data_IF_793134516952
#
_entry.id   IF_793134516952
#
_cell.length_a   1.000
_cell.length_b   1.000
_cell.length_c   1.000
_cell.angle_alpha   90.00
_cell.angle_beta   90.00
_cell.angle_gamma   90.00
#
_symmetry.space_group_name_H-M   'P 1'
#
loop_
_entity.id
_entity.type
_entity.pdbx_description
1 polymer ?
#
# COMPACT_ATOMS: atom_id res chain seq x y z
N UNK A 1 -2.97 -9.75 -25.00
CA UNK A 1 -2.69 -8.41 -23.58
C UNK A 1 -2.95 -9.23 -22.59
N UNK A 2 -2.02 -9.78 -21.77
CA UNK A 2 -2.72 -10.66 -19.99
C UNK A 2 -3.30 -10.14 -19.49
N UNK A 3 -4.47 -9.97 -18.85
CA UNK A 3 -4.97 -9.11 -17.88
C UNK A 3 -4.49 -9.44 -16.75
N UNK A 4 -4.31 -8.01 -16.21
CA UNK A 4 -3.54 -8.01 -15.10
C UNK A 4 -4.38 -7.70 -13.61
N UNK A 5 -3.84 -9.18 -12.96
CA UNK A 5 -4.77 -8.75 -11.44
C UNK A 5 -4.69 -7.47 -10.99
N UNK A 6 -5.95 -7.00 -10.50
CA UNK A 6 -6.36 -6.01 -9.54
C UNK A 6 -6.55 -6.08 -8.25
N UNK A 7 -6.56 -5.45 -7.69
CA UNK A 7 -6.93 -5.03 -6.38
C UNK A 7 -7.79 -3.63 -6.26
N UNK A 8 -8.70 -3.45 -5.62
CA UNK A 8 -9.28 -1.87 -5.03
C UNK A 8 -8.01 -1.45 -3.63
N UNK A 9 -7.91 0.00 -4.15
CA UNK A 9 -7.05 1.00 -3.83
C UNK A 9 -8.27 2.23 -2.96
N UNK A 10 -8.32 2.69 -1.92
CA UNK A 10 -8.50 4.20 -1.59
C UNK A 10 -8.24 5.23 -2.41
N UNK A 11 -9.09 6.09 -2.50
CA UNK A 11 -8.56 7.15 -3.37
C UNK A 11 -8.96 8.25 -2.14
N UNK A 12 -8.91 9.55 -2.24
CA UNK A 12 -9.64 10.60 -1.51
C UNK A 12 -10.78 11.28 -2.17
N UNK A 13 -11.12 10.66 -3.07
CA UNK A 13 -12.84 11.22 -4.13
C UNK A 13 -13.54 9.71 -3.43
N UNK A 14 -14.58 10.33 -2.35
CA UNK A 14 -15.56 9.50 -1.87
C UNK A 14 -16.28 8.61 -3.05
N UNK A 15 -16.49 9.07 -3.90
CA UNK A 15 -17.41 8.17 -5.12
C UNK A 15 -16.53 7.56 -6.16
N UNK A 16 -15.34 7.52 -5.93
CA UNK A 16 -14.12 6.42 -7.06
C UNK A 16 -13.24 5.96 -6.00
N UNK A 17 -13.70 3.96 -6.11
CA UNK A 17 -12.58 3.52 -5.93
C UNK A 17 -11.86 3.15 -6.74
N UNK A 18 -10.67 3.57 -6.46
CA UNK A 18 -8.89 3.47 -7.27
C UNK A 18 -9.13 1.96 -7.41
N UNK A 19 -7.93 1.10 -8.43
CA UNK A 19 -7.76 -0.38 -8.47
C UNK A 19 -6.15 0.00 -8.68
N UNK A 20 -5.26 -0.80 -8.46
CA UNK A 20 -3.44 -1.06 -8.74
C UNK A 20 -3.37 -2.87 -8.96
N UNK A 21 -2.65 -3.14 -9.89
CA UNK A 21 -2.16 -4.16 -10.06
C UNK A 21 -1.72 -4.99 -8.46
N UNK A 22 -2.21 -6.16 -8.57
CA UNK A 22 -2.10 -7.07 -7.23
C UNK A 22 -0.43 -6.71 -7.16
N UNK A 23 0.43 -7.43 -7.91
CA UNK A 23 1.97 -6.99 -7.61
C UNK A 23 2.24 -5.48 -6.39
N UNK A 24 1.63 -5.02 -7.05
CA UNK A 24 1.77 -3.83 -6.49
C UNK A 24 1.11 -3.07 -5.06
N UNK A 25 -0.43 -3.76 -4.64
CA UNK A 25 -0.58 -3.78 -3.53
C UNK A 25 0.25 -4.72 -2.74
N UNK A 26 0.75 -6.30 -3.28
CA UNK A 26 1.17 -6.94 -2.31
C UNK A 26 2.70 -6.41 -1.63
N UNK A 27 3.31 -6.20 -2.44
CA UNK A 27 4.51 -5.21 -2.15
C UNK A 27 4.22 -4.47 -1.33
N UNK A 28 3.51 -3.37 -0.99
CA UNK A 28 3.00 -2.75 -0.12
C UNK A 28 2.95 -3.49 1.09
N UNK A 29 2.23 -4.52 1.36
CA UNK A 29 1.75 -4.98 2.12
C UNK A 29 3.20 -6.18 3.00
N UNK A 30 4.25 -6.20 2.26
CA UNK A 30 5.29 -6.95 2.50
C UNK A 30 5.98 -5.98 3.68
N UNK A 31 5.76 -4.50 3.11
CA UNK A 31 6.28 -3.51 4.20
C UNK A 31 5.50 -3.35 5.16
N UNK A 32 3.92 -3.43 4.82
CA UNK A 32 2.61 -3.33 5.87
C UNK A 32 3.19 -4.30 7.15
N UNK A 33 3.26 -5.32 6.79
CA UNK A 33 3.48 -6.81 7.70
C UNK A 33 4.70 -6.50 8.36
N UNK A 34 5.97 -6.19 7.77
CA UNK A 34 6.96 -6.03 8.54
C UNK A 34 6.48 -5.16 9.54
N UNK A 35 5.67 -4.27 9.40
CA UNK A 35 6.01 -2.66 10.56
C UNK A 35 5.03 -2.74 11.21
N UNK A 36 3.54 -3.73 11.10
CA UNK A 36 2.73 -3.55 11.60
C UNK A 36 2.07 -4.79 12.28
N UNK A 37 2.56 -5.94 11.26
CA UNK A 37 2.38 -7.11 11.63
C UNK A 37 1.05 -7.76 10.49
N UNK A 38 0.76 -9.18 10.63
CA UNK A 38 -0.05 -9.75 9.66
C UNK A 38 -1.70 -9.13 10.01
N UNK A 39 -2.51 -8.55 8.51
CA UNK A 39 -3.67 -8.28 8.22
C UNK A 39 -4.30 -8.70 6.98
N UNK A 40 -4.44 -9.67 6.76
CA UNK A 40 -5.03 -10.85 5.31
C UNK A 40 -6.11 -10.12 4.94
N UNK A 41 -6.93 -9.03 5.45
CA UNK A 41 -8.07 -8.48 4.94
C UNK A 41 -7.42 -7.51 3.83
N UNK A 42 -6.05 -6.90 4.22
CA UNK A 42 -5.99 -5.64 3.44
C UNK A 42 -5.76 -6.37 1.55
N UNK A 43 -5.40 -7.33 1.40
CA UNK A 43 -5.02 -8.39 0.05
C UNK A 43 -5.87 -9.13 -0.18
N UNK A 44 -6.80 -10.12 0.60
CA UNK A 44 -7.66 -11.03 0.03
C UNK A 44 -9.15 -9.64 0.23
N UNK A 45 -9.36 -8.75 0.56
CA UNK A 45 -10.35 -8.06 0.75
C UNK A 45 -11.28 -7.86 1.64
N UNK A 46 -12.32 -7.20 2.51
CA UNK A 46 -13.03 -7.26 3.22
C UNK A 46 -12.41 -6.01 4.13
N UNK A 47 -11.31 -5.07 4.05
CA UNK A 47 -10.99 -3.88 4.52
C UNK A 47 -11.13 -2.55 3.43
N UNK A 48 -12.59 -2.30 3.11
CA UNK A 48 -12.91 -1.15 3.14
C UNK A 48 -12.03 -0.49 1.87
N UNK A 49 -11.29 -1.55 1.12
CA UNK A 49 -11.04 -1.47 -0.31
C UNK A 49 -9.83 -1.15 -0.30
N UNK A 50 -8.53 -1.48 0.72
CA UNK A 50 -7.58 -1.62 0.17
C UNK A 50 -6.62 -0.62 1.21
N UNK A 51 -4.79 -0.79 0.63
CA UNK A 51 -4.44 0.04 0.71
C UNK A 51 -4.80 1.81 0.11
N UNK A 52 -4.73 3.27 1.08
CA UNK A 52 -5.27 4.31 0.53
C UNK A 52 -3.94 4.65 -0.40
N UNK A 53 -3.73 5.83 -1.49
CA UNK A 53 -2.79 5.65 -2.41
C UNK A 53 -1.75 6.41 -1.81
N UNK A 54 -1.98 7.40 -0.44
CA UNK A 54 -0.50 7.99 0.84
C UNK A 54 -0.37 6.23 1.09
N UNK A 55 -0.53 5.49 1.63
CA UNK A 55 -0.24 3.94 2.28
C UNK A 55 0.94 3.41 0.85
N UNK A 56 0.15 3.48 -0.02
CA UNK A 56 0.73 2.85 -1.52
C UNK A 56 2.21 3.73 -1.84
N UNK A 57 2.10 5.17 -1.55
CA UNK A 57 3.52 5.71 -1.99
C UNK A 57 4.31 5.43 -0.58
N UNK A 58 4.06 5.66 0.66
CA UNK A 58 4.76 5.58 1.70
C UNK A 58 5.46 3.78 1.73
N UNK A 59 4.55 3.45 1.70
CA UNK A 59 5.64 1.82 1.77
C UNK A 59 6.02 1.32 0.55
N UNK A 60 6.26 2.24 -0.92
CA UNK A 60 6.53 1.86 -2.01
C UNK A 60 7.73 2.66 -2.08
N UNK A 61 8.06 3.47 -1.88
CA UNK A 61 8.92 4.65 -1.28
C UNK A 61 9.14 3.58 -0.40
N UNK A 62 9.72 3.47 1.00
CA UNK A 62 10.18 2.45 1.93
C UNK A 62 10.54 1.51 1.04
N UNK A 63 9.84 0.56 0.43
CA UNK A 63 10.71 -0.93 -0.40
C UNK A 63 12.07 -0.10 -0.99
N UNK A 64 12.18 0.74 -1.33
CA UNK A 64 13.42 1.15 -2.37
C UNK A 64 15.00 1.13 -1.34
N UNK A 65 14.84 1.07 -0.06
CA UNK A 65 15.70 0.81 1.01
C UNK A 65 15.81 -0.50 1.46
N UNK A 66 16.92 -0.34 2.51
CA UNK A 66 17.39 -2.05 3.44
C UNK A 66 16.02 -2.33 4.53
N UNK A 67 15.35 -3.65 3.92
CA UNK A 67 14.56 -3.95 5.18
C UNK A 67 14.74 -3.52 6.70
N UNK A 68 15.67 -3.14 7.24
CA UNK A 68 16.17 -2.67 8.32
C UNK A 68 15.66 -0.97 8.65
N UNK A 69 15.43 -0.25 7.36
CA UNK A 69 14.93 0.53 7.31
C UNK A 69 13.39 1.37 7.14
N UNK A 70 12.95 0.17 6.69
CA UNK A 70 11.63 0.02 6.13
C UNK A 70 10.53 1.13 6.90
N UNK A 71 10.66 0.68 8.42
CA UNK A 71 9.76 1.63 9.12
C UNK A 71 9.92 3.61 9.32
N UNK A 72 11.72 3.41 9.70
CA UNK A 72 11.98 5.13 9.55
C UNK A 72 11.54 5.53 8.07
N UNK A 73 11.23 4.93 6.91
CA UNK A 73 11.43 5.29 5.44
C UNK A 73 9.83 5.24 5.31
N UNK A 74 9.35 4.67 5.77
CA UNK A 74 7.55 4.99 5.85
C UNK A 74 7.40 5.66 6.52
N UNK A 75 7.45 6.28 7.80
CA UNK A 75 7.65 7.43 8.53
C UNK A 75 7.78 8.79 8.35
N UNK A 76 9.10 8.60 7.31
CA UNK A 76 9.64 9.81 6.90
C UNK A 76 8.33 9.97 5.70
N UNK A 77 8.13 9.15 4.66
CA UNK A 77 7.18 9.59 3.80
C UNK A 77 5.96 10.13 4.40
N UNK A 78 5.45 9.62 5.10
CA UNK A 78 4.36 9.86 5.83
C UNK A 78 3.81 11.33 6.53
N UNK A 79 4.84 12.12 6.91
CA UNK A 79 5.31 12.96 7.20
C UNK A 79 5.52 14.32 6.02
N UNK A 80 5.85 13.90 4.95
CA UNK A 80 5.88 14.61 3.58
C UNK A 80 4.98 14.45 2.76
N UNK A 81 3.89 13.92 2.80
CA UNK A 81 3.18 13.51 1.90
C UNK A 81 1.82 14.18 2.36
N UNK A 82 1.56 15.31 1.10
CA UNK A 82 0.08 16.16 0.99
C UNK A 82 -0.71 15.16 0.00
N UNK A 83 -1.17 14.98 0.50
CA UNK A 83 -2.70 14.31 -0.47
C UNK A 83 -4.12 14.46 -0.10
#
# INVERSE_FOLDING_TARGET
>A
MSDVPQHPIQTHTRHRSGKAPQAVTLKAYEIYRHIYGEQKALIEGGCRGGFSTGELIAFLYASSFPKSEWAARAQQAFRGLEI
#
